data_IF_330166947175
#
_entry.id   IF_330166947175
#
_cell.length_a   1.000
_cell.length_b   1.000
_cell.length_c   1.000
_cell.angle_alpha   90.00
_cell.angle_beta   90.00
_cell.angle_gamma   90.00
#
_symmetry.space_group_name_H-M   'P 1'
#
loop_
_entity.id
_entity.type
_entity.pdbx_description
1 polymer ?
#
# COMPACT_ATOMS: atom_id res chain seq x y z
N UNK A 1 -12.90 -6.03 20.74
CA UNK A 1 -12.98 -7.35 20.64
C UNK A 1 -11.70 -8.00 20.95
N UNK A 2 -11.27 -9.15 21.42
CA UNK A 2 -9.76 -9.88 20.95
C UNK A 2 -10.41 -10.94 20.72
N UNK A 3 -10.12 -12.13 19.54
CA UNK A 3 -10.36 -13.44 19.49
C UNK A 3 -9.17 -13.68 19.27
N UNK A 4 -9.17 -15.16 20.19
CA UNK A 4 -7.60 -16.17 19.80
C UNK A 4 -8.14 -17.19 19.33
N UNK A 5 -7.69 -17.25 18.31
CA UNK A 5 -7.96 -18.58 17.01
C UNK A 5 -6.78 -18.16 15.99
N UNK A 6 -7.20 -18.83 14.95
CA UNK A 6 -6.19 -19.35 13.79
C UNK A 6 -6.74 -18.29 12.84
N UNK A 7 -6.29 -17.20 12.02
CA UNK A 7 -6.89 -16.41 11.42
C UNK A 7 -7.04 -16.90 9.87
N UNK A 8 -6.52 -17.83 10.01
CA UNK A 8 -6.41 -18.43 8.21
C UNK A 8 -8.34 -19.48 8.54
N UNK A 9 -8.70 -19.95 9.29
CA UNK A 9 -9.55 -20.61 9.55
C UNK A 9 -11.19 -20.13 8.81
N UNK A 10 -11.25 -20.48 7.78
CA UNK A 10 -12.78 -20.24 7.57
C UNK A 10 -13.83 -20.19 8.39
N UNK A 11 -13.63 -21.71 9.15
CA UNK A 11 -14.84 -21.43 10.05
C UNK A 11 -14.90 -20.61 11.15
N UNK A 12 -13.92 -19.94 11.52
CA UNK A 12 -13.91 -19.12 12.73
C UNK A 12 -14.10 -17.68 12.54
N UNK A 13 -13.78 -17.40 10.92
CA UNK A 13 -13.93 -15.99 10.08
C UNK A 13 -16.13 -15.95 9.98
N UNK A 14 -16.32 -17.21 9.56
CA UNK A 14 -17.63 -16.92 9.53
C UNK A 14 -18.41 -17.16 10.88
N UNK A 15 -18.43 -17.49 11.98
CA UNK A 15 -18.29 -17.83 13.58
C UNK A 15 -18.76 -16.14 13.80
N UNK A 16 -17.41 -15.74 13.09
CA UNK A 16 -17.11 -13.92 13.87
C UNK A 16 -18.04 -12.64 12.87
N UNK A 17 -18.85 -13.37 11.87
CA UNK A 17 -20.18 -12.77 11.13
C UNK A 17 -19.12 -12.21 10.23
N UNK A 18 -18.36 -13.04 9.56
CA UNK A 18 -17.66 -12.33 8.35
C UNK A 18 -18.60 -11.85 7.26
N UNK A 19 -19.89 -11.99 6.71
CA UNK A 19 -20.57 -11.71 5.82
C UNK A 19 -21.17 -10.66 6.37
N UNK A 20 -21.29 -9.61 7.26
CA UNK A 20 -21.69 -9.15 8.06
C UNK A 20 -20.65 -7.42 8.08
N UNK A 21 -19.66 -7.75 7.97
CA UNK A 21 -18.15 -7.13 8.38
C UNK A 21 -18.03 -5.85 7.14
N UNK A 22 -17.86 -4.73 7.40
CA UNK A 22 -17.94 -3.93 6.54
C UNK A 22 -16.36 -3.72 5.69
N UNK A 23 -15.32 -3.81 6.86
CA UNK A 23 -14.07 -4.22 6.25
C UNK A 23 -12.95 -5.35 6.87
N UNK A 24 -12.12 -5.84 6.13
CA UNK A 24 -11.10 -7.17 6.72
C UNK A 24 -9.78 -6.37 6.38
N UNK A 25 -9.02 -7.02 7.20
CA UNK A 25 -7.66 -6.39 7.04
C UNK A 25 -6.67 -7.32 7.46
N UNK A 26 -6.10 -8.43 6.13
CA UNK A 26 -5.21 -9.23 6.37
C UNK A 26 -4.04 -8.87 6.83
N UNK A 27 -3.14 -9.07 8.15
CA UNK A 27 -1.86 -8.75 8.62
C UNK A 27 -1.12 -10.02 9.21
N UNK A 28 -1.73 -10.90 8.60
CA UNK A 28 -0.63 -12.37 9.26
C UNK A 28 1.27 -11.98 8.55
N UNK A 29 1.83 -12.86 9.52
CA UNK A 29 3.29 -12.84 8.88
C UNK A 29 3.26 -13.84 7.72
N UNK A 30 2.39 -14.41 6.74
CA UNK A 30 2.51 -15.33 5.81
C UNK A 30 1.56 -14.59 5.01
N UNK A 31 2.37 -14.12 4.36
CA UNK A 31 1.83 -13.24 2.71
C UNK A 31 0.64 -14.31 1.92
N UNK A 32 0.97 -15.78 1.91
CA UNK A 32 0.16 -16.62 1.17
C UNK A 32 -0.78 -16.89 1.96
N UNK A 33 -1.15 -16.85 3.75
CA UNK A 33 -2.07 -16.56 4.09
C UNK A 33 -3.13 -15.34 4.32
N UNK A 34 -2.53 -13.88 3.87
CA UNK A 34 -3.15 -12.77 3.76
C UNK A 34 -4.04 -13.01 2.14
N UNK A 35 -3.16 -13.65 1.43
CA UNK A 35 -3.50 -14.04 0.14
C UNK A 35 -4.91 -14.31 0.30
N UNK A 36 -5.28 -15.60 0.99
CA UNK A 36 -6.59 -16.62 0.92
C UNK A 36 -7.09 -15.90 1.86
N UNK A 37 -6.79 -14.90 3.05
CA UNK A 37 -8.02 -14.53 3.98
C UNK A 37 -8.57 -13.59 2.90
N UNK A 38 -7.85 -13.20 1.94
CA UNK A 38 -8.61 -11.72 1.81
C UNK A 38 -9.59 -12.11 0.51
N UNK A 39 -9.06 -13.50 -0.23
CA UNK A 39 -9.83 -14.11 -1.55
C UNK A 39 -11.22 -14.46 -0.41
N UNK A 40 -10.97 -14.97 0.42
CA UNK A 40 -11.97 -15.41 1.00
C UNK A 40 -13.12 -14.28 1.43
N UNK A 41 -13.00 -13.41 2.13
CA UNK A 41 -13.23 -12.27 2.27
C UNK A 41 -13.67 -11.59 1.07
N UNK A 42 -13.19 -11.46 -0.12
CA UNK A 42 -13.79 -10.92 -1.31
C UNK A 42 -14.65 -11.69 -1.77
N UNK A 43 -14.80 -12.81 -1.98
CA UNK A 43 -16.25 -14.38 -2.08
C UNK A 43 -16.84 -13.89 -1.06
N UNK A 44 -17.26 -13.53 0.34
CA UNK A 44 -18.11 -13.03 0.86
C UNK A 44 -18.50 -11.80 0.81
N UNK A 45 -18.34 -11.13 -0.15
CA UNK A 45 -18.61 -9.40 -0.35
C UNK A 45 -18.50 -8.29 0.80
N UNK A 46 -17.57 -8.90 1.51
CA UNK A 46 -16.91 -7.92 2.39
C UNK A 46 -16.61 -6.47 1.74
N UNK A 47 -17.40 -5.55 2.18
CA UNK A 47 -17.39 -3.70 1.20
C UNK A 47 -15.93 -3.44 1.60
N UNK A 48 -14.55 -4.04 2.38
CA UNK A 48 -13.15 -3.54 2.03
C UNK A 48 -12.61 -4.21 2.47
N UNK A 49 -11.81 -4.87 1.36
CA UNK A 49 -10.52 -5.80 1.70
C UNK A 49 -9.13 -5.38 1.83
N UNK A 50 -8.38 -5.28 2.73
CA UNK A 50 -6.77 -4.81 2.85
C UNK A 50 -6.29 -6.32 2.79
N UNK A 51 -4.81 -6.08 2.21
CA UNK A 51 -3.75 -7.39 2.69
C UNK A 51 -2.43 -6.90 2.56
N UNK A 52 -1.69 -7.33 3.69
CA UNK A 52 -0.51 -7.07 4.15
C UNK A 52 0.43 -8.29 3.00
N UNK A 53 0.97 -7.35 1.99
CA UNK A 53 2.01 -8.49 1.01
C UNK A 53 3.29 -7.87 1.30
N UNK A 54 4.30 -9.01 1.81
CA UNK A 54 5.73 -8.57 1.49
C UNK A 54 6.48 -9.06 -0.09
N UNK A 55 5.88 -9.55 -0.62
CA UNK A 55 6.74 -10.20 -1.61
C UNK A 55 5.76 -9.29 -3.01
N UNK A 56 6.49 -8.53 -3.44
CA UNK A 56 5.83 -7.56 -5.20
C UNK A 56 5.23 -9.33 -5.92
N UNK A 57 5.75 -9.79 -6.19
CA UNK A 57 5.25 -10.89 -6.54
C UNK A 57 3.61 -11.63 -6.78
N UNK A 58 3.16 -11.17 -5.61
CA UNK A 58 2.01 -12.13 -5.09
C UNK A 58 1.15 -10.67 -5.07
N UNK A 59 1.73 -9.62 -5.37
CA UNK A 59 0.64 -8.13 -5.81
C UNK A 59 -0.05 -8.27 -7.04
N UNK A 60 0.11 -8.93 -8.19
CA UNK A 60 -0.49 -8.59 -9.28
C UNK A 60 -1.62 -10.01 -9.08
N UNK A 61 -1.52 -10.83 -8.40
CA UNK A 61 -2.42 -12.11 -8.30
C UNK A 61 -3.45 -11.45 -7.46
N UNK A 62 -3.54 -10.61 -6.76
CA UNK A 62 -4.86 -9.72 -5.74
C UNK A 62 -5.33 -8.86 -6.65
N UNK A 63 -4.45 -8.24 -7.96
CA UNK A 63 -5.22 -6.79 -8.23
C UNK A 63 -6.13 -7.49 -9.01
N UNK A 64 -6.07 -9.15 -9.78
CA UNK A 64 -6.87 -9.86 -10.35
C UNK A 64 -7.86 -10.26 -9.41
N UNK A 65 -7.78 -10.68 -8.55
CA UNK A 65 -9.06 -11.52 -7.28
C UNK A 65 -9.98 -10.48 -6.95
N UNK A 66 -9.79 -9.25 -7.29
CA UNK A 66 -10.87 -8.27 -6.80
C UNK A 66 -10.67 -8.03 -5.34
N UNK A 67 -9.21 -8.08 -4.60
CA UNK A 67 -8.31 -7.22 -3.65
C UNK A 67 -8.79 -6.04 -3.72
N UNK A 68 -9.32 -5.01 -2.92
CA UNK A 68 -9.16 -3.44 -3.06
C UNK A 68 -7.92 -2.95 -3.20
N UNK A 69 -7.06 -3.36 -1.82
CA UNK A 69 -5.49 -2.89 -1.82
C UNK A 69 -4.77 -3.86 -0.71
N UNK A 70 -4.04 -3.52 -1.79
CA UNK A 70 -2.57 -4.14 -1.10
C UNK A 70 -1.56 -3.04 -0.07
N UNK A 71 -1.16 -3.61 0.97
CA UNK A 71 0.10 -2.84 1.28
C UNK A 71 1.18 -3.55 1.42
N UNK A 72 2.54 -2.71 0.86
CA UNK A 72 3.81 -3.59 1.56
C UNK A 72 4.84 -2.36 2.01
N UNK A 73 5.05 -2.87 3.38
CA UNK A 73 5.27 -1.74 4.45
C UNK A 73 7.00 -1.55 4.20
N UNK A 74 7.54 -2.41 3.97
CA UNK A 74 8.80 -2.24 3.66
C UNK A 74 9.01 -1.25 2.04
N UNK A 75 7.93 -1.10 1.09
CA UNK A 75 7.87 -0.09 0.18
C UNK A 75 7.88 1.34 0.89
N UNK A 76 6.90 0.87 1.76
CA UNK A 76 6.38 2.28 2.17
C UNK A 76 7.33 2.69 2.90
N UNK A 77 8.10 1.98 4.12
CA UNK A 77 9.55 2.71 5.08
C UNK A 77 10.10 3.13 3.42
N UNK A 78 11.11 2.10 2.99
CA UNK A 78 11.94 3.24 1.55
C UNK A 78 11.63 4.16 1.30
N UNK A 79 10.54 4.34 0.12
CA UNK A 79 9.89 5.44 0.04
C UNK A 79 9.81 6.94 0.94
N UNK A 80 9.72 6.53 1.98
CA UNK A 80 9.50 7.51 3.62
C UNK A 80 11.00 8.11 3.48
N UNK A 81 12.03 6.74 3.76
CA UNK A 81 14.16 7.39 3.63
C UNK A 81 14.11 8.09 2.43
N UNK A 82 13.80 7.40 1.26
CA UNK A 82 14.15 8.17 0.13
C UNK A 82 13.55 9.65 0.27
N UNK A 83 12.36 9.97 0.35
CA UNK A 83 11.91 11.47 0.28
C UNK A 83 12.57 12.40 1.21
N UNK A 84 13.22 11.50 2.75
CA UNK A 84 13.54 12.31 3.91
C UNK A 84 14.86 12.97 3.28
N UNK A 85 15.96 11.87 3.18
CA UNK A 85 17.14 12.13 2.30
C UNK A 85 17.13 12.78 1.06
N UNK A 86 16.13 12.59 -0.01
CA UNK A 86 16.21 14.07 -0.83
C UNK A 86 15.83 15.35 -0.63
N UNK A 87 14.74 15.45 0.51
CA UNK A 87 14.82 16.74 1.62
C UNK A 87 16.11 17.68 1.84
N UNK A 88 16.96 16.26 2.64
CA UNK A 88 18.04 16.92 3.26
C UNK A 88 18.95 17.57 2.47
N UNK A 89 19.02 16.77 0.83
CA UNK A 89 20.21 17.24 0.04
C UNK A 89 19.74 18.25 -0.84
N UNK A 90 18.52 18.66 -0.87
CA UNK A 90 17.72 19.69 -1.62
C UNK A 90 17.83 20.77 -0.82
N UNK A 91 17.99 20.41 0.69
CA UNK A 91 17.68 22.20 1.85
C UNK A 91 19.59 22.75 1.27
N UNK A 92 19.84 21.95 0.44
CA UNK A 92 21.16 22.97 0.05
C UNK A 92 21.08 24.12 -1.05
N UNK A 93 20.18 23.95 -1.45
CA UNK A 93 19.77 24.84 -3.19
C UNK A 93 18.22 24.71 -3.66
N UNK A 94 17.76 23.78 -4.04
CA UNK A 94 16.74 24.07 -4.46
C UNK A 94 15.62 23.26 -4.01
N UNK A 95 14.64 23.27 -2.77
CA UNK A 95 14.28 22.04 -2.63
C UNK A 95 12.69 21.31 -3.13
N UNK A 96 12.63 20.28 -3.35
CA UNK A 96 11.92 19.41 -3.62
C UNK A 96 11.27 19.22 -2.51
N UNK A 97 9.64 19.60 -2.14
CA UNK A 97 8.77 19.90 -1.02
C UNK A 97 8.09 18.52 -1.03
N UNK A 98 8.04 17.53 -1.90
CA UNK A 98 7.01 16.33 -1.96
C UNK A 98 7.62 15.86 -2.86
N UNK A 99 7.38 14.32 -3.18
CA UNK A 99 7.70 13.76 -4.44
C UNK A 99 6.39 12.17 -3.98
N UNK A 100 5.73 12.03 -4.83
CA UNK A 100 4.83 10.85 -5.04
C UNK A 100 5.62 10.35 -6.06
N UNK A 101 5.34 9.08 -5.93
CA UNK A 101 5.22 7.73 -7.19
C UNK A 101 3.93 7.50 -7.52
N UNK A 102 3.41 7.46 -8.99
CA UNK A 102 2.26 6.88 -9.65
C UNK A 102 2.69 6.01 -10.11
N UNK A 103 1.82 4.78 -10.12
CA UNK A 103 1.53 3.80 -10.76
C UNK A 103 2.79 2.27 -10.97
N UNK A 104 2.28 2.25 -9.69
CA UNK A 104 3.85 1.06 -9.53
C UNK A 104 5.07 1.28 -9.88
N UNK A 105 5.19 2.81 -8.91
CA UNK A 105 6.96 3.33 -9.35
C UNK A 105 7.08 4.20 -10.72
N UNK A 106 6.57 3.45 -11.81
CA UNK A 106 7.37 4.26 -12.94
C UNK A 106 7.17 5.24 -13.42
N UNK A 107 6.20 6.02 -12.88
CA UNK A 107 6.24 7.55 -12.77
C UNK A 107 6.63 8.29 -11.77
N UNK A 108 7.29 9.29 -11.32
CA UNK A 108 7.28 10.50 -9.89
C UNK A 108 6.85 11.78 -10.18
N UNK A 109 5.85 12.19 -9.92
CA UNK A 109 5.54 13.60 -9.17
C UNK A 109 6.47 14.43 -8.49
N UNK A 110 7.24 15.54 -8.81
CA UNK A 110 7.59 16.23 -7.76
C UNK A 110 7.45 17.61 -7.79
N UNK A 111 6.63 18.17 -6.37
CA UNK A 111 6.09 19.35 -5.65
C UNK A 111 7.44 20.17 -5.75
N UNK A 112 7.88 21.50 -6.39
CA UNK A 112 9.01 22.48 -5.94
C UNK A 112 8.65 23.62 -6.02
N UNK A 113 9.27 24.10 -4.33
CA UNK A 113 8.92 25.73 -4.10
C UNK A 113 9.43 26.86 -5.27
N UNK A 114 8.87 26.79 -5.93
CA UNK A 114 9.67 27.99 -7.54
C UNK A 114 10.29 29.62 -6.38
N UNK A 115 10.76 29.75 -6.46
CA UNK A 115 11.46 31.40 -6.12
C UNK A 115 11.02 31.87 -7.75
N UNK A 116 11.28 33.42 -7.16
CA UNK A 116 10.91 34.38 -7.91
C UNK A 116 11.85 34.33 -9.53
N UNK A 117 13.10 34.23 -8.71
CA UNK A 117 14.26 33.85 -9.81
C UNK A 117 14.46 32.66 -10.59
N UNK A 118 13.31 32.09 -10.86
CA UNK A 118 13.26 30.53 -11.29
C UNK A 118 13.10 31.03 -12.94
N UNK A 119 13.97 30.86 -13.78
CA UNK A 119 13.85 30.22 -15.19
C UNK A 119 13.43 28.98 -15.87
N UNK A 120 12.21 29.01 -15.72
CA UNK A 120 12.11 27.50 -16.66
C UNK A 120 13.01 27.06 -17.91
N UNK A 121 13.84 26.07 -17.99
CA UNK A 121 14.56 25.65 -18.89
C UNK A 121 13.84 25.12 -20.22
N UNK A 122 13.58 25.79 -21.32
CA UNK A 122 12.50 25.23 -22.26
C UNK A 122 13.57 23.79 -22.88
N UNK A 123 12.98 22.81 -22.71
CA UNK A 123 13.21 21.56 -23.20
C UNK A 123 12.47 21.69 -24.60
N UNK A 124 14.20 22.01 -25.67
CA UNK A 124 13.44 21.57 -27.07
C UNK A 124 13.34 20.14 -27.59
#
# INVERSE_FOLDING_TARGET
MVICGDGSDQTLLMEEDLDRTDALVALTNMDEENVIISMFATLHEVGKVIAKINHISLDKILEKSGVDCTVTPHLISSNQIVQYVRAMQNSRGNGVESMVRLGSGAVEALEFHVKESFEPAMYR
#
